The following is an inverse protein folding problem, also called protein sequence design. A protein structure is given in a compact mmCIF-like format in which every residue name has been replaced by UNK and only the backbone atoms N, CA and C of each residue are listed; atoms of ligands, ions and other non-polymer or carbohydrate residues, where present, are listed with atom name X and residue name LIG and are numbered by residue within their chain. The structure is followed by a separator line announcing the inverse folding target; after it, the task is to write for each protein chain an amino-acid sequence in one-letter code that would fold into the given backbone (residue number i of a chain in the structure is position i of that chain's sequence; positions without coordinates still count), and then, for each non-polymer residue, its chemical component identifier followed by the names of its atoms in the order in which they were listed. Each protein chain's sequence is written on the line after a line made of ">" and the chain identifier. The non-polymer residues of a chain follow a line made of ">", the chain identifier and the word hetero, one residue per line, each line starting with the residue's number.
data_IF_252329484030
#
_entry.id   IF_252329484030
#
_cell.length_a   1.000
_cell.length_b   1.000
_cell.length_c   1.000
_cell.angle_alpha   90.00
_cell.angle_beta   90.00
_cell.angle_gamma   90.00
#
_symmetry.space_group_name_H-M   'P 1'
#
loop_
_entity.id
_entity.type
_entity.pdbx_description
1 polymer ?
#
# COMPACT_ATOMS: atom_id res chain seq x y z
N UNK A 1 15.33 49.21 3.06
CA UNK A 1 15.62 47.63 2.81
C UNK A 1 15.55 47.41 4.59
N UNK A 2 14.95 47.60 5.72
CA UNK A 2 14.82 48.14 6.69
C UNK A 2 15.42 46.97 7.57
N UNK A 3 16.13 46.99 8.85
CA UNK A 3 17.50 45.79 8.99
C UNK A 3 16.48 44.89 9.95
N UNK A 4 15.23 45.07 10.27
CA UNK A 4 13.90 44.11 10.78
C UNK A 4 13.67 43.39 9.35
N UNK A 5 13.36 43.64 7.94
CA UNK A 5 12.85 42.77 7.48
C UNK A 5 13.72 41.97 6.88
N UNK A 6 15.13 42.31 6.90
CA UNK A 6 16.54 41.02 6.72
C UNK A 6 15.92 40.26 7.97
N UNK A 7 15.96 40.37 8.87
CA UNK A 7 16.38 39.46 10.12
C UNK A 7 15.21 38.70 10.08
N UNK A 8 13.74 39.16 9.94
CA UNK A 8 12.41 38.05 9.55
C UNK A 8 12.49 37.04 8.43
N UNK A 9 13.19 37.53 7.04
CA UNK A 9 13.83 36.65 5.79
C UNK A 9 14.47 35.10 6.24
N UNK A 10 15.83 36.02 7.24
CA UNK A 10 16.79 35.11 7.91
C UNK A 10 16.66 33.84 8.53
N UNK A 11 15.01 34.52 9.56
CA UNK A 11 14.02 33.12 10.37
C UNK A 11 13.80 32.58 9.30
N UNK A 12 12.65 32.96 8.66
CA UNK A 12 11.69 32.48 7.60
C UNK A 12 12.90 31.07 7.05
N UNK A 13 13.65 31.97 6.49
CA UNK A 13 15.04 31.00 6.04
C UNK A 13 15.19 29.72 6.91
N UNK A 14 16.09 30.41 7.69
CA UNK A 14 16.23 29.07 9.35
C UNK A 14 15.01 28.37 9.49
N UNK A 15 13.57 28.87 9.46
CA UNK A 15 12.50 28.24 9.97
C UNK A 15 12.31 26.78 8.76
N UNK A 16 12.47 27.27 7.25
CA UNK A 16 12.51 26.12 5.91
C UNK A 16 13.21 25.26 5.97
N UNK A 17 14.36 25.53 6.44
CA UNK A 17 15.88 24.57 6.42
C UNK A 17 15.73 23.73 7.28
N UNK A 18 15.00 24.50 8.40
CA UNK A 18 14.92 23.03 9.93
C UNK A 18 14.33 22.14 9.41
N UNK A 19 12.63 22.98 8.76
CA UNK A 19 11.56 21.96 8.33
C UNK A 19 12.01 21.25 7.17
N UNK A 20 12.81 21.34 5.95
CA UNK A 20 13.19 20.49 5.24
C UNK A 20 14.06 18.98 5.67
N UNK A 21 14.91 19.45 6.67
CA UNK A 21 15.49 18.80 7.37
C UNK A 21 14.73 17.81 7.88
N UNK A 22 14.08 17.83 8.87
CA UNK A 22 12.99 17.14 9.67
C UNK A 22 12.49 16.47 8.57
N UNK A 23 12.24 16.93 7.47
CA UNK A 23 10.73 16.12 6.43
C UNK A 23 11.56 15.15 6.03
N UNK A 24 12.95 15.61 5.63
CA UNK A 24 13.96 14.17 4.78
C UNK A 24 14.34 13.36 5.88
N UNK A 25 14.56 13.70 7.28
CA UNK A 25 15.61 12.83 7.96
C UNK A 25 13.72 12.06 8.53
N UNK A 26 12.43 12.33 8.37
CA UNK A 26 11.05 11.74 8.44
C UNK A 26 11.00 11.03 6.80
N UNK A 27 11.03 11.32 5.74
CA UNK A 27 10.81 10.02 4.62
C UNK A 27 12.05 9.64 4.40
N UNK A 28 12.99 9.95 5.07
CA UNK A 28 14.22 8.69 4.93
C UNK A 28 14.07 7.65 5.88
N UNK A 29 13.65 7.77 7.32
CA UNK A 29 12.89 6.74 8.29
C UNK A 29 11.73 5.70 7.21
N UNK A 30 10.93 7.09 7.16
CA UNK A 30 9.64 5.89 6.78
C UNK A 30 10.44 5.02 5.50
N UNK A 31 11.03 5.54 4.54
CA UNK A 31 11.65 4.86 3.52
C UNK A 31 12.24 3.27 3.90
N UNK A 32 13.43 3.53 4.77
CA UNK A 32 14.02 2.56 5.54
C UNK A 32 12.99 0.95 6.12
N UNK A 33 11.83 1.83 7.51
CA UNK A 33 10.98 0.86 7.09
C UNK A 33 10.09 0.23 6.49
N UNK A 34 9.95 1.11 5.12
CA UNK A 34 9.22 0.13 3.92
C UNK A 34 9.81 -1.08 3.28
N UNK A 35 10.99 -0.86 3.28
CA UNK A 35 12.85 -1.32 2.77
C UNK A 35 12.54 -2.51 3.89
N UNK A 36 12.28 -2.49 4.97
CA UNK A 36 12.42 -3.63 5.69
C UNK A 36 11.96 -4.88 6.00
N UNK A 37 10.03 -3.80 5.73
CA UNK A 37 8.94 -4.52 5.65
C UNK A 37 9.08 -5.75 4.35
N UNK A 38 9.29 -4.94 3.45
CA UNK A 38 9.69 -5.36 1.74
C UNK A 38 10.83 -6.84 2.35
N UNK A 39 11.99 -6.62 2.86
CA UNK A 39 12.58 -8.30 2.81
C UNK A 39 12.00 -8.61 3.26
N UNK A 40 11.49 -8.58 4.62
CA UNK A 40 10.53 -9.85 5.81
C UNK A 40 9.71 -10.28 4.79
N UNK A 41 8.54 -9.51 3.94
CA UNK A 41 7.99 -10.31 2.85
C UNK A 41 8.11 -11.08 2.28
N UNK A 42 9.88 -10.56 1.73
CA UNK A 42 10.36 -11.70 0.53
C UNK A 42 10.91 -13.37 1.52
N UNK A 43 11.53 -12.95 2.72
CA UNK A 43 11.63 -14.29 3.33
C UNK A 43 10.67 -14.82 4.13
N UNK A 44 9.43 -14.28 4.00
CA UNK A 44 8.24 -14.78 4.50
C UNK A 44 7.60 -15.67 3.22
N UNK A 45 7.65 -15.45 1.96
CA UNK A 45 6.99 -15.73 0.69
C UNK A 45 8.11 -16.80 0.02
N UNK A 46 9.30 -16.84 0.00
CA UNK A 46 10.24 -17.75 0.11
C UNK A 46 10.61 -18.75 1.46
N UNK A 47 10.05 -19.40 2.22
CA UNK A 47 10.20 -20.60 2.90
C UNK A 47 11.20 -21.26 2.28
N UNK A 48 10.43 -21.85 1.35
CA UNK A 48 11.80 -23.11 1.15
C UNK A 48 12.77 -22.68 0.62
N UNK A 49 13.34 -21.72 0.34
CA UNK A 49 14.45 -20.75 0.05
C UNK A 49 15.40 -20.76 0.89
N UNK A 50 14.75 -20.02 2.00
CA UNK A 50 15.62 -19.11 3.38
C UNK A 50 15.48 -20.06 4.39
N UNK A 51 14.42 -20.85 4.30
CA UNK A 51 14.61 -21.83 5.58
C UNK A 51 15.72 -23.08 5.54
N UNK A 52 16.44 -23.23 6.37
CA UNK A 52 17.54 -24.10 6.45
C UNK A 52 16.98 -25.86 6.80
N UNK A 53 17.42 -26.49 5.49
CA UNK A 53 16.64 -28.04 5.31
C UNK A 53 18.06 -28.59 5.07
N UNK A 54 17.75 -30.02 5.65
CA UNK A 54 18.67 -31.13 5.07
C UNK A 54 18.93 -31.51 3.86
N UNK A 55 20.06 -32.10 4.15
CA UNK A 55 20.63 -32.63 2.63
C UNK A 55 21.32 -33.40 2.55
N UNK A 56 21.05 -34.81 3.14
CA UNK A 56 21.78 -35.31 3.32
C UNK A 56 22.21 -35.47 5.37
N UNK A 57 23.74 -35.40 5.48
CA UNK A 57 23.92 -34.67 6.74
C UNK A 57 24.27 -33.56 7.13
N UNK A 58 24.40 -32.64 6.00
CA UNK A 58 24.57 -31.11 6.00
C UNK A 58 23.09 -30.19 5.67
N UNK A 59 23.51 -29.46 5.70
CA UNK A 59 22.14 -27.82 5.56
C UNK A 59 22.77 -27.71 3.91
N UNK A 60 21.39 -27.87 3.44
CA UNK A 60 21.19 -27.39 1.86
C UNK A 60 21.14 -25.90 1.71
N UNK A 61 22.35 -25.79 0.75
CA UNK A 61 22.51 -24.07 0.13
C UNK A 61 21.15 -23.70 -0.39
N UNK A 62 20.66 -22.54 -0.53
CA UNK A 62 19.61 -22.13 -1.02
C UNK A 62 19.41 -22.37 -2.55
N UNK A 63 20.48 -22.86 -3.72
CA UNK A 63 20.35 -23.37 -4.58
C UNK A 63 20.07 -24.84 -4.41
N UNK A 64 20.27 -25.52 -3.38
CA UNK A 64 19.65 -27.11 -3.59
C UNK A 64 18.46 -27.23 -3.05
N UNK A 65 17.85 -26.68 -2.67
CA UNK A 65 16.29 -26.42 -1.72
C UNK A 65 15.79 -26.02 -2.90
N UNK A 66 15.88 -24.77 -4.15
CA UNK A 66 15.82 -24.71 -5.00
C UNK A 66 15.46 -25.07 -6.22
N UNK A 67 16.36 -26.35 -6.09
CA UNK A 67 16.47 -27.61 -7.56
C UNK A 67 15.79 -28.62 -7.31
N UNK A 68 15.38 -28.95 -5.60
CA UNK A 68 14.97 -30.26 -5.32
C UNK A 68 14.27 -31.04 -6.70
N UNK A 69 14.39 -32.13 -6.49
CA UNK A 69 13.83 -32.97 -7.72
C UNK A 69 12.44 -33.84 -7.20
N UNK A 70 11.98 -32.91 -6.27
CA UNK A 70 10.41 -33.47 -5.97
C UNK A 70 9.15 -33.04 -6.40
N UNK A 71 7.89 -33.44 -6.74
CA UNK A 71 6.80 -32.93 -7.02
C UNK A 71 6.50 -31.80 -5.92
N UNK A 72 6.32 -32.28 -5.42
CA UNK A 72 6.20 -31.58 -3.69
C UNK A 72 6.71 -30.16 -3.75
N UNK A 73 8.05 -30.46 -3.86
CA UNK A 73 9.59 -29.11 -3.30
C UNK A 73 9.28 -28.09 -5.20
N UNK A 74 8.93 -28.77 -5.86
CA UNK A 74 8.40 -27.31 -7.26
C UNK A 74 7.60 -27.18 -7.19
N UNK A 75 6.42 -28.04 -6.76
CA UNK A 75 4.86 -27.33 -6.68
C UNK A 75 5.17 -26.21 -5.80
N UNK A 76 5.64 -26.51 -4.58
CA UNK A 76 5.72 -25.70 -3.47
C UNK A 76 6.48 -24.74 -3.47
N UNK A 77 7.59 -24.62 -4.62
CA UNK A 77 8.67 -23.29 -4.74
C UNK A 77 7.84 -22.58 -5.74
N UNK A 78 6.92 -23.26 -6.69
CA UNK A 78 5.88 -22.53 -7.30
C UNK A 78 4.87 -21.54 -6.55
N UNK A 79 4.61 -22.04 -5.69
CA UNK A 79 3.90 -21.84 -4.56
C UNK A 79 4.15 -20.37 -3.59
N UNK A 80 5.67 -20.44 -3.40
CA UNK A 80 6.68 -19.49 -2.83
C UNK A 80 6.35 -18.11 -4.18
N UNK A 81 6.79 -18.41 -5.29
CA UNK A 81 7.18 -17.62 -6.32
C UNK A 81 5.59 -16.70 -6.87
N UNK A 82 4.61 -17.33 -6.42
CA UNK A 82 3.57 -16.66 -6.65
C UNK A 82 2.90 -16.06 -5.51
N UNK A 83 3.04 -16.24 -4.57
CA UNK A 83 2.97 -16.07 -3.05
C UNK A 83 3.62 -14.22 -2.94
N UNK A 84 5.01 -14.49 -3.70
CA UNK A 84 5.69 -13.44 -3.56
C UNK A 84 5.41 -12.18 -5.00
N UNK A 85 4.87 -13.01 -5.68
CA UNK A 85 4.19 -11.86 -7.07
C UNK A 85 2.94 -11.28 -6.41
N UNK A 86 2.30 -11.99 -5.55
CA UNK A 86 0.92 -11.56 -4.84
C UNK A 86 1.03 -10.24 -3.93
N UNK A 87 2.16 -10.80 -3.39
CA UNK A 87 2.67 -9.51 -2.56
C UNK A 87 2.81 -8.19 -3.59
N UNK A 88 3.96 -8.46 -4.28
CA UNK A 88 4.59 -7.29 -4.93
C UNK A 88 2.95 -6.67 -5.85
N UNK A 89 2.50 -7.43 -6.13
CA UNK A 89 0.92 -6.60 -6.70
C UNK A 89 0.28 -5.62 -5.70
N UNK A 90 0.08 -6.37 -4.61
CA UNK A 90 -0.57 -5.88 -3.54
C UNK A 90 0.16 -4.53 -2.91
N UNK A 91 1.35 -4.72 -2.82
CA UNK A 91 2.22 -3.31 -2.57
C UNK A 91 2.22 -2.23 -3.72
N UNK A 92 2.19 -2.72 -4.88
CA UNK A 92 1.69 -1.99 -6.35
C UNK A 92 0.59 -0.82 -5.89
N UNK A 93 -0.40 -2.23 -5.92
CA UNK A 93 -1.66 -1.47 -5.52
C UNK A 93 -1.92 -0.51 -4.30
N UNK A 94 -0.73 -0.89 -3.19
CA UNK A 94 -1.22 0.02 -2.18
C UNK A 94 -0.74 1.64 -2.26
N UNK A 95 0.77 1.54 -3.20
CA UNK A 95 1.49 2.81 -3.48
C UNK A 95 0.37 3.68 -3.96
N UNK A 96 -0.26 3.05 -5.43
CA UNK A 96 -1.11 3.98 -6.47
C UNK A 96 -2.31 4.23 -5.78
N UNK A 97 -2.71 3.47 -4.58
CA UNK A 97 -4.02 3.76 -3.89
C UNK A 97 -3.63 4.91 -2.89
N UNK A 98 -2.40 5.09 -1.95
CA UNK A 98 -2.34 6.25 -0.78
C UNK A 98 -1.90 7.42 -1.73
N UNK A 99 -1.13 7.14 -2.35
CA UNK A 99 -1.01 8.36 -3.82
C UNK A 99 -2.54 9.10 -4.29
N UNK A 100 -3.15 8.38 -4.53
CA UNK A 100 -4.76 8.87 -4.38
C UNK A 100 -5.20 9.57 -3.52
N UNK A 101 -4.92 8.98 -2.11
CA UNK A 101 -5.77 9.67 -0.69
C UNK A 101 -4.88 10.75 -0.60
N UNK A 102 -3.59 10.82 -0.37
CA UNK A 102 -3.01 12.04 -0.14
C UNK A 102 -3.21 13.15 -1.31
N UNK A 103 -3.42 12.75 -2.77
CA UNK A 103 -3.67 13.54 -3.65
C UNK A 103 -4.90 14.65 -3.06
N UNK A 104 -6.26 13.99 -2.65
CA UNK A 104 -7.23 14.06 -2.75
C UNK A 104 -8.57 14.60 -1.70
N UNK A 105 -7.67 13.53 -0.72
CA UNK A 105 -8.31 13.40 0.33
C UNK A 105 -7.19 14.27 1.88
N UNK A 106 -7.83 14.48 2.77
CA UNK A 106 -6.83 15.24 3.93
C UNK A 106 -7.74 14.30 5.20
N UNK A 107 -6.81 14.59 6.40
CA UNK A 107 -7.11 14.15 7.55
C UNK A 107 -7.34 15.54 8.25
N UNK A 108 -8.93 15.72 8.62
CA UNK A 108 -9.53 16.85 9.41
C UNK A 108 -9.78 16.69 10.60
N UNK A 109 -9.16 16.73 11.56
CA UNK A 109 -10.01 16.62 13.04
C UNK A 109 -10.66 17.26 13.68
N UNK A 110 -11.92 17.96 12.84
CA UNK A 110 -13.04 18.72 13.39
C UNK A 110 -14.17 17.88 12.66
N UNK A 111 -13.91 17.13 12.00
CA UNK A 111 -15.16 16.52 10.74
C UNK A 111 -14.98 15.13 11.37
N UNK A 112 -16.63 14.57 11.14
CA UNK A 112 -16.76 13.43 11.82
C UNK A 112 -15.77 12.19 10.58
N UNK A 113 -15.75 10.68 11.56
CA UNK A 113 -14.56 9.92 11.10
C UNK A 113 -16.09 8.78 10.54
N UNK A 114 -17.52 9.01 10.68
CA UNK A 114 -18.52 7.50 10.29
C UNK A 114 -18.73 7.25 8.77
N UNK A 115 -18.93 6.43 8.40
CA UNK A 115 -18.90 6.36 6.73
C UNK A 115 -19.98 6.67 5.98
N UNK A 116 -20.81 7.69 6.65
CA UNK A 116 -22.41 7.91 6.65
C UNK A 116 -21.58 9.96 6.09
N UNK A 117 -20.79 10.40 7.02
CA UNK A 117 -20.49 11.53 6.85
C UNK A 117 -18.79 11.83 5.73
N UNK A 118 -18.03 10.59 6.21
CA UNK A 118 -17.18 10.85 5.04
C UNK A 118 -17.60 10.57 3.55
N UNK A 119 -18.73 9.83 3.60
CA UNK A 119 -19.59 9.36 1.96
C UNK A 119 -20.19 10.73 1.56
N UNK A 120 -21.02 11.61 2.68
CA UNK A 120 -20.60 13.17 2.07
C UNK A 120 -19.86 14.09 2.02
N UNK A 121 -18.62 13.84 2.62
CA UNK A 121 -17.86 14.88 2.32
C UNK A 121 -17.22 14.53 0.83
N UNK A 122 -17.11 13.10 0.62
CA UNK A 122 -16.69 12.70 -1.07
C UNK A 122 -17.71 13.25 -2.01
N UNK A 123 -18.96 13.59 -1.58
CA UNK A 123 -19.62 14.08 -2.89
C UNK A 123 -19.03 15.41 -3.32
N UNK A 124 -17.88 16.38 -2.36
CA UNK A 124 -17.63 17.69 -2.77
C UNK A 124 -16.39 17.52 -3.62
N UNK A 125 -15.72 16.45 -4.06
CA UNK A 125 -15.25 15.63 -5.33
C UNK A 125 -15.67 15.08 -6.39
N UNK A 126 -15.20 15.36 -7.40
CA UNK A 126 -15.85 15.03 -8.89
C UNK A 126 -15.96 14.18 -8.85
N UNK A 127 -17.15 13.83 -9.90
CA UNK A 127 -17.76 12.01 -10.02
C UNK A 127 -16.20 11.19 -10.54
N UNK A 128 -15.73 11.38 -11.20
CA UNK A 128 -14.80 10.50 -11.55
C UNK A 128 -13.33 10.56 -10.97
N UNK A 129 -13.45 11.34 -9.99
CA UNK A 129 -12.02 11.30 -9.29
C UNK A 129 -12.68 10.43 -7.76
N UNK A 130 -14.17 10.72 -7.27
CA UNK A 130 -14.58 9.51 -6.24
C UNK A 130 -14.33 7.88 -6.53
N UNK A 131 -14.96 8.08 -8.22
CA UNK A 131 -15.41 7.01 -8.45
C UNK A 131 -13.79 5.98 -8.35
N UNK A 132 -12.57 6.89 -9.24
CA UNK A 132 -11.30 6.00 -8.92
C UNK A 132 -10.91 5.83 -7.67
N UNK A 133 -11.07 6.50 -6.54
CA UNK A 133 -10.86 6.14 -5.54
C UNK A 133 -11.06 4.73 -4.96
N UNK A 134 -12.39 5.27 -4.99
CA UNK A 134 -13.40 3.87 -4.53
C UNK A 134 -12.93 2.56 -5.50
N UNK A 135 -12.86 2.41 -6.71
CA UNK A 135 -12.27 1.45 -7.25
C UNK A 135 -11.09 0.94 -6.99
N UNK A 136 -9.82 2.04 -6.71
CA UNK A 136 -8.57 1.55 -6.23
C UNK A 136 -8.44 0.81 -5.08
N UNK A 137 -9.80 1.35 -4.17
CA UNK A 137 -9.83 0.93 -2.77
C UNK A 137 -10.28 -0.66 -2.88
N UNK A 138 -11.47 -0.80 -3.32
CA UNK A 138 -12.34 -2.02 -3.72
C UNK A 138 -10.74 -3.34 -3.93
N UNK A 139 -10.29 -2.43 -5.12
CA UNK A 139 -8.60 -3.51 -6.08
C UNK A 139 -8.21 -4.11 -4.68
N UNK A 140 -7.54 -2.97 -3.57
CA UNK A 140 -6.67 -3.11 -2.76
C UNK A 140 -7.72 -4.23 -1.69
N UNK A 141 -8.87 -4.11 -1.60
CA UNK A 141 -8.82 -5.10 -1.13
C UNK A 141 -9.34 -6.33 -1.63
N UNK A 142 -9.77 -6.71 -2.59
CA UNK A 142 -9.60 -8.32 -2.92
C UNK A 142 -8.12 -8.35 -2.91
N UNK A 143 -7.28 -7.89 -3.46
CA UNK A 143 -6.05 -8.03 -3.57
C UNK A 143 -5.27 -8.74 -2.39
N UNK A 144 -6.04 -7.97 -1.27
CA UNK A 144 -5.32 -8.38 -0.02
C UNK A 144 -5.59 -9.08 0.22
N UNK A 145 -7.20 -9.81 0.24
CA UNK A 145 -7.57 -11.41 0.49
C UNK A 145 -6.84 -12.40 -0.02
N UNK A 146 -6.86 -11.98 -1.41
CA UNK A 146 -6.22 -12.61 -2.48
C UNK A 146 -4.60 -13.33 -2.29
N UNK A 147 -3.77 -12.25 -1.55
CA UNK A 147 -2.26 -12.27 -0.93
C UNK A 147 -2.42 -13.12 0.38
N UNK A 148 -3.49 -12.67 0.77
CA UNK A 148 -3.82 -13.36 2.51
C UNK A 148 -3.85 -14.80 2.16
N UNK A 149 -4.73 -15.53 1.38
CA UNK A 149 -5.06 -16.75 1.04
C UNK A 149 -3.96 -17.39 0.58
N UNK A 150 -3.16 -16.79 -0.28
CA UNK A 150 -2.03 -17.24 -1.12
C UNK A 150 -0.82 -17.35 -0.14
N UNK A 151 -1.04 -16.75 1.21
CA UNK A 151 0.30 -17.07 2.11
C UNK A 151 -0.07 -17.62 2.85
N UNK A 152 -1.70 -18.03 3.33
CA UNK A 152 -1.81 -19.20 4.43
C UNK A 152 -1.34 -20.90 3.35
N UNK A 153 -2.11 -20.70 2.67
CA UNK A 153 -1.74 -21.87 1.44
C UNK A 153 -0.19 -21.82 1.36
N UNK A 154 0.53 -21.33 1.01
CA UNK A 154 2.04 -21.23 1.04
C UNK A 154 2.60 -21.65 2.38
N UNK A 155 2.65 -20.89 3.36
CA UNK A 155 2.44 -21.35 4.43
C UNK A 155 2.35 -22.64 5.11
N UNK A 156 1.28 -23.25 4.66
CA UNK A 156 0.81 -25.09 5.03
C UNK A 156 1.86 -25.67 3.89
N UNK A 157 1.75 -25.40 2.47
CA UNK A 157 2.76 -26.67 1.87
C UNK A 157 4.31 -26.45 2.31
N UNK A 158 4.95 -25.20 2.33
CA UNK A 158 5.83 -25.07 3.13
C UNK A 158 6.37 -25.92 4.55
N UNK A 159 5.14 -25.56 5.36
CA UNK A 159 5.33 -26.65 6.73
C UNK A 159 5.05 -27.62 6.46
N UNK A 160 4.65 -28.94 5.62
CA UNK A 160 4.86 -29.74 4.78
C UNK A 160 6.35 -30.42 4.42
N UNK A 161 6.47 -29.42 3.60
CA UNK A 161 7.77 -29.68 2.91
C UNK A 161 9.25 -29.87 3.74
N UNK A 162 9.04 -28.71 4.67
CA UNK A 162 10.02 -28.49 5.71
C UNK A 162 10.54 -29.45 7.24
N UNK A 163 9.04 -29.73 7.12
CA UNK A 163 8.97 -30.99 8.31
C UNK A 163 9.47 -31.97 7.61
N UNK A 164 8.98 -32.49 6.88
CA UNK A 164 10.04 -33.79 5.80
C UNK A 164 11.22 -33.50 5.85
N UNK A 165 12.23 -32.40 6.13
CA UNK A 165 14.07 -31.73 5.89
C UNK A 165 13.83 -31.70 7.02
N UNK A 166 13.05 -31.85 8.02
CA UNK A 166 14.00 -31.30 9.12
C UNK A 166 15.61 -31.34 9.62
N UNK A 167 16.02 -30.13 9.78
CA UNK A 167 17.85 -30.65 10.23
C UNK A 167 17.67 -30.72 11.20
N UNK A 168 17.51 -28.76 12.59
CA UNK A 168 17.61 -29.09 13.68
C UNK A 168 16.33 -27.77 13.71
N UNK A 169 16.72 -27.42 15.28
CA UNK A 169 15.98 -26.34 15.55
C UNK A 169 15.90 -24.93 15.55
N UNK A 170 17.18 -24.56 14.42
CA UNK A 170 16.91 -23.44 13.95
C UNK A 170 16.51 -23.36 12.42
N UNK A 171 15.96 -24.71 12.24
CA UNK A 171 15.40 -25.11 11.02
C UNK A 171 13.42 -24.71 11.31
N UNK A 172 13.09 -25.18 12.76
CA UNK A 172 12.16 -24.75 13.00
C UNK A 172 11.75 -23.21 13.69
N UNK A 173 13.07 -22.63 14.33
CA UNK A 173 12.87 -21.37 14.85
C UNK A 173 12.57 -20.49 13.62
N UNK A 174 13.61 -20.71 12.35
CA UNK A 174 13.61 -19.50 11.14
C UNK A 174 11.94 -19.81 10.84
N UNK A 175 11.53 -20.73 10.35
CA UNK A 175 10.31 -21.03 9.43
C UNK A 175 9.47 -20.14 10.69
N UNK A 176 9.18 -20.67 11.80
CA UNK A 176 8.03 -20.23 12.45
C UNK A 176 8.34 -18.43 12.55
N UNK A 177 9.47 -18.19 12.59
CA UNK A 177 9.70 -16.23 12.76
C UNK A 177 9.57 -15.71 11.43
N UNK A 178 9.79 -16.18 10.30
CA UNK A 178 9.51 -16.01 9.44
C UNK A 178 7.97 -15.46 8.51
N UNK A 179 7.36 -16.83 8.77
CA UNK A 179 5.90 -17.18 9.13
C UNK A 179 5.15 -15.60 9.96
N UNK A 180 5.84 -15.63 10.94
CA UNK A 180 5.27 -14.62 12.11
C UNK A 180 5.72 -13.03 11.62
N UNK A 181 6.67 -12.85 10.96
CA UNK A 181 6.84 -11.43 10.10
C UNK A 181 5.81 -11.62 9.26
N UNK A 182 5.91 -12.59 8.30
CA UNK A 182 4.27 -12.23 7.23
C UNK A 182 3.30 -12.71 7.56
N UNK A 183 3.15 -13.02 8.66
CA UNK A 183 1.13 -12.53 9.50
C UNK A 183 1.84 -11.44 10.12
N UNK A 184 2.27 -9.97 10.44
CA UNK A 184 2.21 -9.26 11.04
C UNK A 184 1.72 -8.56 9.80
N UNK A 185 2.17 -8.46 8.89
CA UNK A 185 1.59 -8.08 7.36
C UNK A 185 0.62 -7.75 7.01
N UNK A 186 0.22 -9.47 6.77
CA UNK A 186 -1.04 -10.01 6.27
C UNK A 186 -1.73 -9.03 7.76
N UNK A 187 -1.81 -9.09 8.92
CA UNK A 187 -2.87 -9.01 10.02
C UNK A 187 -3.30 -7.21 9.59
N UNK A 188 -2.08 -6.14 9.39
CA UNK A 188 -1.86 -5.19 8.68
C UNK A 188 -3.13 -5.07 7.73
N UNK A 189 -2.84 -5.39 6.40
CA UNK A 189 -3.56 -5.28 5.38
C UNK A 189 -4.84 -5.76 5.94
N UNK A 190 -5.20 -6.91 6.26
CA UNK A 190 -6.50 -7.43 7.01
C UNK A 190 -6.96 -6.28 8.01
N UNK A 191 -6.93 -5.53 8.71
CA UNK A 191 -7.31 -4.65 9.54
C UNK A 191 -7.59 -2.98 8.44
N UNK A 192 -6.75 -3.19 6.86
CA UNK A 192 -7.16 -1.73 6.23
C UNK A 192 -8.34 -2.68 5.32
N UNK A 193 -8.35 -3.44 4.72
CA UNK A 193 -9.63 -3.84 3.47
C UNK A 193 -10.86 -4.41 4.68
N UNK A 194 -10.66 -4.55 5.82
CA UNK A 194 -11.58 -4.92 6.60
C UNK A 194 -12.54 -3.69 7.19
N UNK A 195 -12.72 -2.98 5.92
CA UNK A 195 -13.60 -1.54 6.77
C UNK A 195 -14.98 -1.24 5.83
N UNK A 196 -15.81 -0.47 5.88
CA UNK A 196 -16.71 0.28 5.21
C UNK A 196 -16.59 0.88 4.64
N UNK A 197 -17.09 0.91 3.28
CA UNK A 197 -17.07 1.75 1.77
C UNK A 197 -16.36 2.79 1.84
N UNK A 198 -16.44 3.88 2.57
CA UNK A 198 -15.86 4.75 3.00
C UNK A 198 -15.02 5.41 3.94
N UNK A 199 -14.43 4.39 4.70
CA UNK A 199 -13.44 4.45 5.73
C UNK A 199 -12.02 4.29 4.75
N UNK A 200 -11.43 5.36 5.06
CA UNK A 200 -10.00 4.89 4.05
C UNK A 200 -8.97 5.48 5.00
N UNK A 201 -8.27 3.97 5.67
CA UNK A 201 -6.90 4.20 6.59
C UNK A 201 -5.91 4.47 5.54
N UNK A 202 -4.58 5.32 6.11
CA UNK A 202 -3.67 5.03 5.87
C UNK A 202 -2.36 3.70 5.15
N UNK A 203 -1.83 3.22 4.41
CA UNK A 203 -1.50 1.60 4.34
C UNK A 203 0.10 1.93 5.01
N UNK A 204 0.69 3.43 4.85
CA UNK A 204 2.20 3.69 5.14
C UNK A 204 1.96 4.01 6.78
N UNK A 205 1.34 4.52 7.38
CA UNK A 205 1.42 4.56 8.70
C UNK A 205 1.32 3.88 9.58
N UNK A 206 2.20 3.28 10.40
CA UNK A 206 2.07 2.28 11.74
C UNK A 206 0.97 2.62 12.14
N UNK A 207 0.74 4.48 12.76
CA UNK A 207 -0.60 4.97 13.22
C UNK A 207 -1.55 5.18 11.68
N UNK A 208 -2.45 3.88 12.03
CA UNK A 208 -3.15 4.28 10.90
C UNK A 208 -4.36 5.64 11.26
N UNK A 209 -3.84 6.65 10.22
CA UNK A 209 -4.71 7.87 10.00
C UNK A 209 -6.03 7.42 8.85
N UNK A 210 -6.91 8.47 9.49
CA UNK A 210 -8.53 7.78 8.42
C UNK A 210 -8.56 9.28 7.77
N UNK A 211 -8.26 9.34 6.10
CA UNK A 211 -8.44 10.36 5.64
C UNK A 211 -10.61 10.68 5.73
N UNK A 212 -11.19 11.67 5.93
CA UNK A 212 -12.28 11.52 6.70
C UNK A 212 -13.02 13.14 5.95
N UNK A 213 -11.22 13.98 5.13
CA UNK A 213 -12.31 14.84 4.67
C UNK A 213 -11.75 15.26 2.97
N UNK A 214 -11.85 16.28 2.15
CA UNK A 214 -11.64 16.18 0.71
C UNK A 214 -10.74 17.46 0.97
N UNK A 215 -9.58 17.73 0.45
CA UNK A 215 -8.71 18.50 0.15
C UNK A 215 -9.12 19.64 -0.27
N UNK A 216 -8.83 20.94 0.31
CA UNK A 216 -9.58 22.29 -0.01
C UNK A 216 -9.62 22.78 -1.30
N UNK A 217 -7.95 22.16 -2.21
CA UNK A 217 -8.11 22.66 -3.62
C UNK A 217 -8.14 21.70 -4.45
N UNK A 218 -9.16 20.60 -3.98
CA UNK A 218 -9.98 19.54 -5.04
C UNK A 218 -11.28 19.85 -4.93
N UNK A 219 -11.76 20.72 -3.67
CA UNK A 219 -13.07 20.79 -4.34
C UNK A 219 -14.08 21.06 -5.89
N UNK A 220 -15.04 20.77 -5.98
CA UNK A 220 -15.45 20.73 -7.38
C UNK A 220 -15.20 22.30 -7.41
N UNK A 221 -14.31 23.29 -7.98
CA UNK A 221 -14.49 24.40 -9.24
C UNK A 221 -15.24 23.33 -10.10
N UNK A 222 -16.23 24.00 -10.15
CA UNK A 222 -17.35 23.73 -10.99
C UNK A 222 -16.78 23.84 -12.27
N UNK A 223 -15.83 22.81 -13.06
CA UNK A 223 -15.65 23.13 -14.57
C UNK A 223 -16.95 23.13 -15.50
N UNK A 224 -17.01 24.89 -15.57
CA UNK A 224 -18.23 25.37 -16.50
C UNK A 224 -17.51 24.93 -17.69
N UNK A 225 -16.74 24.38 -18.17
CA UNK A 225 -16.02 24.82 -19.17
C UNK A 225 -16.43 23.47 -20.27
N UNK A 226 -17.52 22.51 -19.93
CA UNK A 226 -18.12 21.53 -21.14
C UNK A 226 -19.52 22.11 -21.55
N UNK A 227 -20.23 22.62 -20.86
CA UNK A 227 -22.11 22.78 -21.51
C UNK A 227 -21.75 24.20 -22.66
N UNK A 228 -20.95 25.40 -22.24
CA UNK A 228 -20.95 26.62 -22.75
C UNK A 228 -20.68 26.54 -24.46
N UNK A 229 -19.92 25.19 -25.19
CA UNK A 229 -19.93 25.02 -26.77
C UNK A 229 -21.10 24.34 -27.25
N UNK A 230 -22.33 23.57 -26.52
CA UNK A 230 -23.31 23.24 -27.70
C UNK A 230 -24.61 24.32 -28.08
N UNK A 231 -24.19 25.47 -27.47
CA UNK A 231 -25.09 26.23 -27.29
C UNK A 231 -24.92 27.63 -27.93
N UNK A 232 -23.95 27.38 -29.24
CA UNK A 232 -23.85 28.87 -29.76
C UNK A 232 -23.79 28.28 -31.40
N UNK A 233 -23.92 26.92 -31.73
CA UNK A 233 -24.04 26.77 -33.50
C UNK A 233 -25.72 26.50 -33.95
N UNK A 234 -26.61 27.40 -33.88
CA UNK A 234 -27.95 27.53 -34.09
C UNK A 234 -28.52 28.35 -34.17
N UNK A 235 -27.90 29.85 -34.25
CA UNK A 235 -28.78 31.05 -34.80
C UNK A 235 -27.41 32.05 -36.07
N UNK A 236 -26.80 31.82 -36.85
CA UNK A 236 -27.55 32.92 -37.68
C UNK A 236 -27.67 31.62 -39.63
N UNK A 237 -28.81 32.04 -39.36
CA UNK A 237 -29.11 32.34 -41.50
C UNK A 237 -30.29 33.12 -41.40
N UNK A 238 -30.39 34.20 -41.87
CA UNK A 238 -31.60 35.44 -42.33
C UNK A 238 -32.11 35.53 -43.25
N UNK A 239 -32.79 35.97 -43.71
CA UNK A 239 -33.74 37.04 -44.10
C UNK A 239 -35.06 37.29 -44.46
N UNK A 240 -36.02 38.50 -44.36
CA UNK A 240 -37.68 38.60 -44.67
C UNK A 240 -37.39 39.01 -46.14
N UNK A 241 -38.72 38.36 -46.21
CA UNK A 241 -39.60 38.85 -47.81
C UNK A 241 -38.92 38.87 -49.09
#
# INVERSE_FOLDING_TARGET
>A
MSAEEKNELSCLEKCKAKQNDQDFKQKMGVSTILILELYRVLMGAFLIAFVPQKCGENICSISENLSRNSILAQSTIAANSITALAFFALYFIEVKRENKLITYLEVNKFTAVDNDAVGESLKNLPITKRNTILRYDKLYQNTGYVSTCAFICNTVLSAYVVYNHYFDSKTATVFLTNVLFMGTKVSDVYTTVNTKKNIFFSAYLKQKVQFNDVDPDKYVTLDIEQDYNSSNDSTVEGQPI
#
